data_IF_156112339838
#
_entry.id   IF_156112339838
#
_cell.length_a   1.000
_cell.length_b   1.000
_cell.length_c   1.000
_cell.angle_alpha   90.00
_cell.angle_beta   90.00
_cell.angle_gamma   90.00
#
_symmetry.space_group_name_H-M   'P 1'
#
loop_
_entity.id
_entity.type
_entity.pdbx_description
1 polymer ?
#
# COMPACT_ATOMS: atom_id res chain seq x y z
N UNK A 1 0.76 22.89 10.06
CA UNK A 1 1.24 24.03 9.10
C UNK A 1 0.74 23.90 7.57
N UNK A 2 0.44 25.06 7.02
CA UNK A 2 -0.65 25.22 6.42
C UNK A 2 -0.56 24.32 4.82
N UNK A 3 -0.96 23.44 4.20
CA UNK A 3 -1.10 23.06 3.09
C UNK A 3 -1.25 24.02 1.83
N UNK A 4 -0.33 24.48 0.91
CA UNK A 4 -0.72 25.07 -0.14
C UNK A 4 -0.71 24.07 -0.86
N UNK A 5 -1.86 23.72 -1.76
CA UNK A 5 -2.29 23.49 -2.86
C UNK A 5 -2.10 24.52 -4.34
N UNK A 6 -1.01 24.69 -4.76
CA UNK A 6 -0.95 25.51 -6.37
C UNK A 6 -1.82 24.69 -7.52
N UNK A 7 -2.89 25.03 -7.93
CA UNK A 7 -3.73 24.61 -8.86
C UNK A 7 -3.48 25.95 -10.18
N UNK A 8 -2.67 25.62 -10.79
CA UNK A 8 -2.39 26.07 -11.94
C UNK A 8 -3.71 26.23 -13.05
N UNK A 9 -4.73 26.48 -12.88
CA UNK A 9 -5.71 26.74 -14.54
C UNK A 9 -5.04 27.98 -15.41
N UNK A 10 -4.68 27.24 -16.56
CA UNK A 10 -4.72 28.01 -17.75
C UNK A 10 -6.24 28.68 -18.33
N UNK A 11 -6.30 29.63 -18.41
CA UNK A 11 -7.75 30.13 -19.04
C UNK A 11 -7.01 29.83 -20.58
N UNK A 12 -8.08 29.32 -21.37
CA UNK A 12 -8.05 29.83 -22.39
C UNK A 12 -9.38 30.27 -23.18
N UNK A 13 -9.30 32.05 -23.17
CA UNK A 13 -10.30 32.71 -23.63
C UNK A 13 -10.32 32.79 -24.94
N UNK A 14 -11.74 31.89 -25.70
CA UNK A 14 -12.12 32.53 -27.14
C UNK A 14 -13.94 31.98 -27.20
N UNK A 15 -15.09 32.65 -27.19
CA UNK A 15 -14.91 33.75 -27.90
C UNK A 15 -16.58 33.66 -28.53
N UNK A 16 -17.55 34.93 -28.38
CA UNK A 16 -18.42 34.68 -28.98
C UNK A 16 -20.08 34.31 -28.80
N UNK A 17 -20.78 34.98 -28.39
CA UNK A 17 -22.08 34.84 -28.49
C UNK A 17 -23.36 35.91 -27.83
N UNK A 18 -23.70 37.33 -28.25
CA UNK A 18 -24.50 38.33 -28.23
C UNK A 18 -26.02 37.86 -27.51
N UNK A 19 -26.17 38.69 -26.68
CA UNK A 19 -27.69 39.44 -26.54
C UNK A 19 -29.00 38.82 -26.58
N UNK A 20 -29.60 39.33 -25.67
CA UNK A 20 -31.36 39.90 -25.56
C UNK A 20 -32.22 38.41 -25.53
N UNK A 21 -32.46 38.51 -23.93
CA UNK A 21 -34.25 38.92 -23.81
C UNK A 21 -34.31 38.77 -22.56
N UNK A 22 -35.23 40.19 -21.67
CA UNK A 22 -35.15 40.43 -20.65
C UNK A 22 -36.04 39.37 -19.86
N UNK A 23 -36.75 38.84 -17.99
CA UNK A 23 -37.42 39.64 -17.69
C UNK A 23 -36.64 39.16 -16.09
N UNK A 24 -36.78 40.55 -15.56
CA UNK A 24 -37.29 41.44 -13.96
C UNK A 24 -37.19 39.84 -12.83
N UNK A 25 -36.46 40.15 -11.95
CA UNK A 25 -37.22 40.34 -10.94
C UNK A 25 -36.03 40.35 -9.38
N UNK A 26 -35.90 41.90 -9.11
CA UNK A 26 -35.65 42.47 -8.28
C UNK A 26 -35.61 41.86 -7.01
N UNK A 27 -35.21 41.38 -5.78
CA UNK A 27 -35.22 41.39 -4.32
C UNK A 27 -33.42 41.22 -3.63
N UNK A 28 -33.67 42.31 -3.47
CA UNK A 28 -32.15 42.90 -2.41
C UNK A 28 -32.82 41.89 -1.15
N UNK A 29 -32.25 41.87 -0.49
CA UNK A 29 -31.44 42.20 0.87
C UNK A 29 -30.84 41.15 1.41
N UNK A 30 -29.80 41.61 2.06
CA UNK A 30 -29.02 41.11 3.27
C UNK A 30 -28.12 40.00 3.71
N UNK A 31 -26.83 40.41 3.30
CA UNK A 31 -25.60 39.34 4.00
C UNK A 31 -25.80 38.99 5.44
N UNK A 32 -26.21 38.10 6.26
CA UNK A 32 -25.55 37.68 7.56
C UNK A 32 -24.44 36.72 7.33
N UNK A 33 -23.24 36.81 7.41
CA UNK A 33 -22.22 35.95 8.17
C UNK A 33 -22.29 35.60 9.40
N UNK A 34 -22.74 34.02 9.52
CA UNK A 34 -22.59 33.10 10.28
C UNK A 34 -21.38 32.56 10.31
N UNK A 35 -20.40 32.57 10.85
CA UNK A 35 -19.70 31.47 11.56
C UNK A 35 -20.22 30.00 11.82
N UNK A 36 -20.14 29.21 11.41
CA UNK A 36 -20.25 27.69 12.11
C UNK A 36 -19.08 26.63 11.81
N UNK A 37 -19.03 26.13 13.10
CA UNK A 37 -17.77 25.86 13.17
C UNK A 37 -17.51 24.48 12.21
N UNK A 38 -15.61 24.50 11.83
CA UNK A 38 -15.51 23.44 10.62
C UNK A 38 -15.39 21.97 11.63
N UNK A 39 -16.22 21.42 11.57
CA UNK A 39 -16.31 19.66 12.06
C UNK A 39 -15.29 19.10 10.39
N UNK A 40 -14.49 18.57 10.47
CA UNK A 40 -14.13 17.69 9.45
C UNK A 40 -15.13 16.77 8.41
N UNK A 41 -15.43 17.52 8.00
CA UNK A 41 -16.14 16.46 6.62
C UNK A 41 -14.95 15.94 5.85
N UNK A 42 -15.12 14.36 6.96
CA UNK A 42 -14.72 13.28 5.85
C UNK A 42 -15.01 13.16 4.70
N UNK A 43 -14.69 13.89 3.45
CA UNK A 43 -15.38 13.52 1.78
C UNK A 43 -15.29 12.25 1.84
N UNK A 44 -16.04 11.59 1.75
CA UNK A 44 -16.73 10.58 1.37
C UNK A 44 -16.45 10.59 -0.40
N UNK A 45 -15.01 10.48 -0.94
CA UNK A 45 -14.84 10.26 -2.27
C UNK A 45 -15.10 8.83 -2.60
N UNK A 46 -16.46 7.72 -2.50
CA UNK A 46 -16.56 7.03 -3.11
C UNK A 46 -16.38 7.52 -4.90
N UNK A 47 -15.48 6.73 -4.97
CA UNK A 47 -15.11 6.73 -6.81
C UNK A 47 -15.56 5.48 -6.77
N UNK A 48 -16.69 5.50 -6.28
CA UNK A 48 -17.09 3.75 -7.11
C UNK A 48 -16.25 3.91 -8.58
N UNK A 49 -15.44 3.11 -8.97
CA UNK A 49 -14.88 2.66 -10.35
C UNK A 49 -16.09 2.64 -10.63
N UNK A 50 -16.73 3.38 -11.64
CA UNK A 50 -18.00 3.12 -12.83
C UNK A 50 -17.14 2.24 -13.68
N UNK A 51 -17.70 0.73 -14.47
CA UNK A 51 -16.60 0.32 -15.05
C UNK A 51 -16.38 0.85 -16.39
N UNK A 52 -15.49 1.78 -16.54
CA UNK A 52 -15.00 2.03 -17.43
C UNK A 52 -14.69 0.96 -18.49
N UNK A 53 -15.98 1.05 -19.46
CA UNK A 53 -15.35 0.61 -20.78
C UNK A 53 -13.89 0.29 -20.94
N UNK A 54 -13.69 -1.39 -20.88
CA UNK A 54 -12.06 -1.74 -21.31
C UNK A 54 -11.85 -1.55 -23.14
N UNK A 55 -12.03 0.24 -23.72
CA UNK A 55 -11.46 -0.35 -25.17
C UNK A 55 -10.02 -0.27 -24.88
N UNK A 56 -9.51 -1.58 -25.32
CA UNK A 56 -8.20 -1.54 -26.21
C UNK A 56 -8.67 -0.83 -27.78
N UNK A 57 -7.78 -0.21 -27.65
CA UNK A 57 -7.03 0.59 -28.96
C UNK A 57 -6.31 -0.33 -29.53
N UNK A 58 -5.45 -1.22 -29.32
CA UNK A 58 -4.57 -1.80 -30.34
C UNK A 58 -5.13 -3.46 -30.40
N UNK A 59 -4.83 -3.58 -31.95
CA UNK A 59 -5.66 -4.93 -31.97
C UNK A 59 -5.11 -5.75 -31.83
N UNK A 60 -5.74 -6.47 -30.40
CA UNK A 60 -5.44 -8.12 -30.24
C UNK A 60 -5.78 -9.35 -30.40
N UNK A 61 -5.13 -9.06 -31.79
CA UNK A 61 -5.05 -9.87 -32.75
C UNK A 61 -6.95 -10.69 -33.43
N UNK A 62 -7.32 -9.59 -33.19
CA UNK A 62 -9.46 -9.60 -33.69
C UNK A 62 -9.97 -9.96 -32.14
N UNK A 63 -9.22 -9.64 -31.00
CA UNK A 63 -10.29 -10.39 -29.79
C UNK A 63 -10.74 -9.20 -29.56
N UNK A 64 -11.62 -9.09 -29.03
CA UNK A 64 -12.33 -7.72 -27.96
C UNK A 64 -12.87 -8.26 -26.62
N UNK A 65 -12.06 -7.26 -25.73
CA UNK A 65 -12.63 -7.51 -24.24
C UNK A 65 -14.00 -7.42 -24.24
N UNK A 66 -14.75 -8.05 -23.56
CA UNK A 66 -16.27 -8.67 -23.19
C UNK A 66 -16.48 -8.03 -21.75
N UNK A 67 -15.72 -8.36 -20.96
CA UNK A 67 -15.63 -7.96 -19.71
C UNK A 67 -14.11 -8.00 -18.56
N UNK A 68 -14.49 -7.42 -17.76
CA UNK A 68 -12.88 -7.01 -17.10
C UNK A 68 -13.21 -7.16 -15.62
N UNK A 69 -12.01 -7.85 -14.59
CA UNK A 69 -12.83 -8.32 -13.12
C UNK A 69 -11.21 -8.35 -12.65
N UNK A 70 -11.26 -6.98 -11.80
CA UNK A 70 -10.07 -6.81 -10.79
C UNK A 70 -10.00 -8.11 -9.91
N UNK A 71 -8.47 -8.50 -9.53
CA UNK A 71 -8.48 -9.60 -8.47
C UNK A 71 -6.83 -9.32 -8.03
N UNK A 72 -7.36 -8.60 -7.00
CA UNK A 72 -5.77 -8.17 -6.25
C UNK A 72 -5.01 -7.07 -7.15
N UNK A 73 -3.85 -7.42 -7.17
CA UNK A 73 -3.09 -6.89 -8.28
C UNK A 73 -3.24 -7.05 -9.71
N UNK A 74 -4.06 -8.36 -10.01
CA UNK A 74 -3.97 -8.30 -11.77
C UNK A 74 -5.51 -8.09 -11.97
N UNK A 75 -5.49 -8.00 -13.50
CA UNK A 75 -7.24 -7.94 -14.06
C UNK A 75 -7.59 -9.47 -14.84
N UNK A 76 -8.36 -9.90 -14.36
CA UNK A 76 -9.09 -10.99 -15.52
C UNK A 76 -9.90 -9.91 -16.64
N UNK A 77 -9.54 -10.58 -17.93
CA UNK A 77 -10.35 -10.01 -18.93
C UNK A 77 -10.90 -11.26 -19.42
N UNK A 78 -12.24 -10.88 -20.05
CA UNK A 78 -12.88 -12.52 -21.07
C UNK A 78 -13.18 -11.44 -22.15
N UNK A 79 -12.83 -11.80 -23.27
CA UNK A 79 -12.75 -11.67 -24.80
C UNK A 79 -13.40 -12.59 -25.21
N UNK A 80 -14.03 -12.31 -26.69
CA UNK A 80 -14.33 -12.46 -27.90
C UNK A 80 -13.79 -12.38 -29.36
N UNK A 81 -13.65 -13.48 -30.02
CA UNK A 81 -13.36 -13.64 -31.47
C UNK A 81 -13.73 -14.10 -32.25
N UNK A 82 -14.97 -13.81 -32.86
CA UNK A 82 -16.30 -14.54 -33.67
C UNK A 82 -17.15 -14.78 -33.09
N UNK A 83 -17.07 -16.29 -33.17
CA UNK A 83 -17.78 -17.19 -31.95
C UNK A 83 -16.68 -17.57 -30.63
N UNK A 84 -15.43 -17.57 -31.06
CA UNK A 84 -14.29 -18.00 -29.85
C UNK A 84 -14.80 -16.80 -28.69
N UNK A 85 -14.77 -17.73 -27.61
CA UNK A 85 -14.82 -16.92 -26.46
C UNK A 85 -13.63 -17.60 -24.98
N UNK A 86 -12.90 -16.26 -24.53
CA UNK A 86 -11.34 -17.15 -24.11
C UNK A 86 -11.24 -16.10 -22.76
N UNK A 87 -10.50 -16.11 -21.96
CA UNK A 87 -10.24 -15.37 -20.67
C UNK A 87 -8.96 -15.23 -20.61
N UNK A 88 -8.26 -13.95 -20.33
CA UNK A 88 -7.19 -14.24 -19.58
C UNK A 88 -6.25 -13.37 -18.36
N UNK A 89 -5.29 -13.90 -18.00
CA UNK A 89 -5.06 -12.81 -16.36
C UNK A 89 -3.91 -12.29 -16.80
N UNK A 90 -4.57 -10.78 -16.50
CA UNK A 90 -3.23 -9.67 -16.79
C UNK A 90 -2.74 -10.02 -15.56
N UNK A 91 -1.35 -9.56 -15.10
CA UNK A 91 -0.56 -9.42 -14.10
C UNK A 91 0.20 -7.83 -14.24
N UNK A 92 0.18 -6.88 -14.03
CA UNK A 92 0.82 -6.28 -14.05
C UNK A 92 2.41 -6.28 -13.36
N UNK A 93 3.56 -6.04 -14.14
CA UNK A 93 5.14 -6.09 -13.26
C UNK A 93 5.11 -4.44 -12.44
N UNK A 94 6.12 -4.34 -11.71
CA UNK A 94 6.53 -3.14 -11.07
C UNK A 94 6.84 -2.20 -11.98
N UNK A 95 7.18 -2.23 -12.99
CA UNK A 95 7.86 -1.29 -13.81
C UNK A 95 6.79 -0.68 -14.73
N UNK A 96 5.11 -1.04 -14.84
CA UNK A 96 4.21 -1.47 -15.73
C UNK A 96 3.24 -0.38 -14.63
N UNK A 97 3.32 -0.67 -13.58
CA UNK A 97 2.68 -0.09 -12.40
C UNK A 97 3.28 1.62 -12.09
N UNK A 98 4.56 1.45 -11.94
CA UNK A 98 5.43 2.53 -11.87
C UNK A 98 5.43 3.59 -13.30
N UNK A 99 5.14 3.41 -14.51
CA UNK A 99 4.47 3.95 -15.22
C UNK A 99 3.66 5.04 -14.92
N UNK A 100 2.54 4.28 -14.61
CA UNK A 100 0.89 4.66 -14.35
C UNK A 100 1.03 5.29 -12.91
N UNK A 101 2.10 5.42 -12.20
CA UNK A 101 2.45 6.14 -11.00
C UNK A 101 2.91 7.58 -11.40
N UNK A 102 4.17 7.18 -12.39
CA UNK A 102 4.87 8.50 -12.67
C UNK A 102 4.16 9.20 -13.48
N UNK A 103 2.90 8.49 -14.34
CA UNK A 103 1.46 9.36 -14.91
C UNK A 103 0.78 10.24 -14.10
N UNK A 104 0.98 10.25 -12.50
CA UNK A 104 -0.27 11.27 -11.37
C UNK A 104 -1.14 9.91 -11.67
N UNK A 105 -1.63 9.29 -11.83
CA UNK A 105 -2.86 8.53 -12.62
C UNK A 105 -3.89 7.68 -11.27
N UNK A 106 -2.70 7.45 -10.08
CA UNK A 106 -2.98 6.65 -8.91
C UNK A 106 -2.08 7.26 -8.08
N UNK A 107 -2.23 8.82 -7.93
CA UNK A 107 -1.62 9.76 -7.02
C UNK A 107 -2.27 9.43 -5.40
N UNK A 108 -3.16 8.84 -5.29
CA UNK A 108 -3.50 8.17 -3.81
C UNK A 108 -3.19 6.62 -3.31
N UNK A 109 -2.52 5.65 -4.22
CA UNK A 109 -2.14 5.14 -4.22
C UNK A 109 -0.65 5.02 -4.07
N UNK A 110 -0.25 5.78 -4.78
CA UNK A 110 1.53 6.25 -4.67
C UNK A 110 1.71 6.87 -2.93
N UNK A 111 0.43 7.81 -2.57
CA UNK A 111 0.96 8.64 -1.22
C UNK A 111 1.25 7.05 -0.38
N UNK A 112 -0.21 6.53 0.07
CA UNK A 112 -0.12 5.16 1.27
C UNK A 112 1.12 4.23 0.90
N UNK A 113 1.54 4.00 -0.28
CA UNK A 113 2.54 2.96 -0.22
C UNK A 113 4.43 3.65 -0.05
N UNK A 114 4.25 5.63 -0.52
CA UNK A 114 5.25 6.34 0.00
C UNK A 114 5.07 5.96 1.37
N UNK A 115 4.38 5.94 2.00
CA UNK A 115 3.71 6.56 3.58
C UNK A 115 4.47 5.09 4.34
N UNK A 116 4.20 4.34 4.02
CA UNK A 116 4.45 2.72 4.51
C UNK A 116 5.69 2.77 4.15
N UNK A 117 6.46 2.79 3.17
CA UNK A 117 7.53 2.76 2.96
C UNK A 117 8.87 3.79 3.75
N UNK A 118 8.17 4.66 3.90
CA UNK A 118 9.19 6.39 4.47
C UNK A 118 8.50 6.72 5.69
N UNK A 119 7.28 6.07 6.59
CA UNK A 119 6.84 6.51 7.78
C UNK A 119 6.31 8.20 8.21
N UNK A 120 5.59 8.14 7.20
CA UNK A 120 5.12 9.55 6.83
C UNK A 120 6.29 11.02 6.73
N UNK A 121 7.30 10.87 5.56
CA UNK A 121 8.14 11.68 5.11
C UNK A 121 7.78 12.74 4.15
N UNK A 122 8.31 14.28 4.12
CA UNK A 122 8.12 14.88 3.28
C UNK A 122 9.06 14.22 1.91
N UNK A 123 8.02 14.28 0.81
CA UNK A 123 8.28 13.64 -0.05
C UNK A 123 7.66 14.43 -1.87
N UNK A 124 8.90 14.60 -2.28
CA UNK A 124 8.42 14.69 -4.16
C UNK A 124 8.35 14.16 -4.60
N UNK A 125 7.23 13.66 -6.22
CA UNK A 125 7.69 12.76 -7.38
C UNK A 125 8.59 13.58 -7.54
N UNK A 126 9.28 13.00 -8.32
CA UNK A 126 10.49 13.25 -10.02
C UNK A 126 10.19 12.35 -10.89
N UNK A 127 9.21 12.40 -11.75
CA UNK A 127 9.16 11.22 -12.88
C UNK A 127 10.29 11.55 -13.84
N UNK A 128 10.81 12.61 -14.04
CA UNK A 128 11.70 12.64 -14.80
C UNK A 128 12.99 11.59 -14.87
N UNK A 129 13.43 11.14 -13.57
CA UNK A 129 13.95 10.64 -13.23
C UNK A 129 13.38 9.05 -12.39
N UNK A 130 12.29 8.53 -12.23
CA UNK A 130 11.17 7.51 -12.13
C UNK A 130 12.14 7.00 -10.21
N UNK A 131 11.78 8.18 -9.68
CA UNK A 131 12.00 8.36 -8.40
C UNK A 131 10.93 9.08 -7.39
N UNK A 132 10.98 9.21 -6.19
CA UNK A 132 10.59 9.38 -4.84
C UNK A 132 11.72 10.48 -4.51
N UNK A 133 11.89 11.75 -4.66
CA UNK A 133 12.97 12.36 -3.58
C UNK A 133 12.36 12.45 -2.37
N UNK A 134 13.19 12.69 -1.39
CA UNK A 134 12.68 12.66 -0.11
C UNK A 134 13.74 13.02 1.27
N UNK A 135 13.26 13.24 1.77
CA UNK A 135 13.95 13.43 3.20
C UNK A 135 14.45 12.31 4.00
N UNK A 136 15.82 11.78 4.59
CA UNK A 136 15.64 11.06 5.49
C UNK A 136 15.70 11.99 6.71
N UNK A 137 14.51 11.28 7.45
CA UNK A 137 14.94 11.80 9.51
C UNK A 137 16.36 11.27 10.33
N UNK A 138 17.14 11.99 9.62
CA UNK A 138 18.24 11.62 10.18
C UNK A 138 18.32 11.86 11.80
N UNK A 139 17.97 10.91 12.59
CA UNK A 139 17.70 11.19 14.24
C UNK A 139 19.30 11.85 14.50
N UNK A 140 20.78 11.42 14.33
CA UNK A 140 22.42 11.51 14.37
C UNK A 140 22.41 12.61 14.25
N UNK A 141 22.39 13.81 15.38
CA UNK A 141 23.48 15.04 15.78
C UNK A 141 24.07 15.92 14.67
N UNK A 142 23.50 17.19 14.60
CA UNK A 142 22.31 17.35 15.16
C UNK A 142 20.91 16.54 14.26
N UNK A 143 19.69 16.01 14.57
CA UNK A 143 18.72 15.90 14.21
C UNK A 143 18.51 16.50 12.46
N UNK A 144 17.77 16.11 11.53
CA UNK A 144 17.58 17.33 10.31
C UNK A 144 16.48 17.49 10.61
N UNK A 145 15.72 17.91 11.59
CA UNK A 145 14.36 18.75 11.87
C UNK A 145 14.59 19.93 12.20
N UNK A 146 13.51 20.69 11.84
CA UNK A 146 13.28 22.37 11.98
C UNK A 146 13.56 22.90 13.49
N UNK A 147 13.36 21.97 14.37
CA UNK A 147 14.35 22.05 16.04
C UNK A 147 14.58 20.87 16.83
N UNK A 148 15.15 21.02 17.04
CA UNK A 148 15.77 19.41 18.22
C UNK A 148 15.81 20.30 19.62
N UNK A 149 16.30 18.96 20.20
CA UNK A 149 16.23 19.22 21.73
C UNK A 149 18.15 18.70 21.86
N UNK A 150 18.58 19.71 22.56
CA UNK A 150 20.41 19.75 22.70
C UNK A 150 20.11 19.97 24.46
N UNK A 151 21.24 18.48 24.97
CA UNK A 151 22.13 18.80 26.11
C UNK A 151 23.47 18.99 26.49
N UNK A 152 24.02 19.97 27.29
CA UNK A 152 25.48 19.92 27.44
C UNK A 152 25.66 18.74 28.06
N UNK A 153 25.98 17.40 28.54
CA UNK A 153 26.57 16.66 29.63
C UNK A 153 27.96 17.20 29.88
N UNK A 154 27.89 17.13 31.35
CA UNK A 154 29.36 17.89 31.98
C UNK A 154 30.16 17.05 32.11
N UNK A 155 30.41 15.93 31.39
CA UNK A 155 31.79 15.29 31.99
C UNK A 155 32.83 15.20 30.24
N UNK A 156 32.59 15.92 29.57
CA UNK A 156 33.27 16.14 28.29
C UNK A 156 33.22 17.32 26.95
N UNK A 157 32.43 18.13 27.23
CA UNK A 157 31.89 18.97 26.52
C UNK A 157 31.30 18.94 25.31
N UNK A 158 31.01 17.52 25.12
CA UNK A 158 29.58 16.84 23.93
C UNK A 158 28.43 16.86 24.53
N UNK A 159 27.71 17.69 23.39
CA UNK A 159 26.48 17.85 22.98
C UNK A 159 25.79 16.15 23.08
N UNK A 160 24.46 15.92 23.95
CA UNK A 160 23.36 15.22 23.50
C UNK A 160 22.51 15.89 22.52
N UNK A 161 21.52 15.28 21.69
CA UNK A 161 20.79 15.38 21.21
C UNK A 161 19.36 14.62 20.90
N UNK A 162 18.24 15.25 20.82
CA UNK A 162 17.25 14.31 20.31
C UNK A 162 16.43 14.87 19.89
N UNK A 163 15.47 14.36 19.06
CA UNK A 163 14.61 15.16 18.23
C UNK A 163 13.37 15.04 19.03
N UNK A 164 13.00 14.62 20.05
CA UNK A 164 11.99 14.39 21.70
C UNK A 164 12.99 15.22 22.55
N UNK A 165 12.17 15.33 23.73
CA UNK A 165 12.72 15.81 25.17
C UNK A 165 12.98 14.35 25.55
N UNK A 166 11.65 13.79 25.62
CA UNK A 166 12.33 12.34 25.83
C UNK A 166 13.28 11.22 25.20
N UNK A 167 13.04 11.67 24.22
CA UNK A 167 14.40 10.59 23.25
C UNK A 167 15.78 11.45 23.88
N UNK A 168 15.72 12.43 24.12
CA UNK A 168 17.26 13.44 24.69
C UNK A 168 17.65 13.04 26.22
N UNK A 169 16.14 12.76 27.19
CA UNK A 169 16.26 12.46 28.37
C UNK A 169 16.82 11.17 28.62
N UNK A 170 16.29 9.87 27.93
CA UNK A 170 16.56 8.49 27.66
C UNK A 170 18.33 8.38 27.43
N UNK A 171 18.52 9.01 26.38
CA UNK A 171 19.92 9.10 26.02
C UNK A 171 20.77 9.87 26.97
N UNK A 172 20.36 10.61 27.36
CA UNK A 172 21.13 11.25 28.90
C UNK A 172 21.44 10.60 29.68
N UNK A 173 20.24 9.87 30.39
CA UNK A 173 20.27 8.71 31.36
C UNK A 173 21.21 7.16 31.17
N UNK A 174 20.96 7.08 30.10
CA UNK A 174 21.45 6.03 28.89
C UNK A 174 23.39 5.97 29.20
N UNK A 175 23.68 6.95 28.83
CA UNK A 175 25.25 7.88 28.75
C UNK A 175 25.44 7.77 30.24
N UNK A 176 24.78 8.60 31.04
CA UNK A 176 25.36 8.44 32.75
C UNK A 176 25.61 7.46 33.30
N UNK A 177 24.55 6.25 33.31
CA UNK A 177 24.69 5.11 33.58
C UNK A 177 26.16 4.47 32.81
N UNK A 178 26.17 4.87 31.64
CA UNK A 178 27.36 3.78 31.08
C UNK A 178 28.55 4.50 31.21
N UNK A 179 28.77 5.53 31.81
CA UNK A 179 29.80 6.24 33.07
C UNK A 179 30.11 5.78 34.25
N UNK A 180 31.10 5.22 34.32
CA UNK A 180 31.73 4.88 35.65
C UNK A 180 32.14 5.93 36.77
N UNK A 181 30.70 6.68 37.01
CA UNK A 181 31.15 8.09 37.97
C UNK A 181 30.61 7.70 39.56
N UNK A 182 30.39 5.84 39.90
CA UNK A 182 29.75 5.77 41.05
C UNK A 182 28.66 6.00 41.17
N UNK A 183 27.77 6.42 40.44
CA UNK A 183 26.12 6.58 40.90
C UNK A 183 25.21 5.96 39.35
N UNK A 184 24.43 5.49 39.85
CA UNK A 184 22.99 4.60 38.81
C UNK A 184 22.18 6.29 38.89
N UNK A 185 21.37 6.52 37.36
CA UNK A 185 20.15 7.54 37.21
C UNK A 185 19.07 6.53 36.54
N UNK A 186 18.06 7.19 37.18
CA UNK A 186 16.64 6.92 36.75
C UNK A 186 16.02 8.13 36.54
N UNK A 187 15.36 7.84 35.03
CA UNK A 187 14.42 9.07 34.88
C UNK A 187 13.08 9.22 35.08
N UNK A 188 12.89 10.37 36.06
CA UNK A 188 11.79 10.22 36.92
C UNK A 188 10.56 11.84 36.66
N UNK A 189 11.09 12.43 35.61
CA UNK A 189 10.12 13.33 34.65
C UNK A 189 11.01 13.88 33.82
N UNK A 190 10.22 14.93 33.07
CA UNK A 190 10.60 16.18 32.17
C UNK A 190 9.97 17.13 32.71
N UNK A 191 10.64 18.50 32.47
CA UNK A 191 9.92 19.68 33.21
C UNK A 191 10.51 20.83 32.51
N UNK A 192 9.47 22.09 32.03
CA UNK A 192 9.52 22.44 30.91
C UNK A 192 9.31 22.42 29.65
N UNK A 193 9.68 23.29 28.28
CA UNK A 193 8.90 23.67 27.37
C UNK A 193 9.79 23.49 26.19
N UNK A 194 10.46 24.80 25.96
CA UNK A 194 11.50 25.18 25.06
C UNK A 194 12.88 24.84 25.84
N UNK A 195 13.08 25.17 27.37
CA UNK A 195 13.93 25.03 28.00
C UNK A 195 13.64 24.30 29.26
N UNK A 196 14.61 23.43 30.07
CA UNK A 196 14.07 22.24 31.15
C UNK A 196 15.16 21.32 31.16
N UNK A 197 14.64 20.74 31.94
CA UNK A 197 14.93 19.36 33.14
C UNK A 197 15.29 18.36 32.94
N UNK A 198 15.58 17.33 32.57
CA UNK A 198 15.45 15.72 32.50
C UNK A 198 15.51 15.30 34.45
N UNK A 199 14.61 14.95 35.29
CA UNK A 199 14.64 15.14 36.44
C UNK A 199 15.08 13.62 36.58
N UNK A 200 16.12 13.29 36.96
CA UNK A 200 16.47 11.99 37.91
C UNK A 200 16.94 12.01 39.19
N UNK A 201 16.50 10.70 39.66
CA UNK A 201 16.88 10.20 40.73
C UNK A 201 18.24 9.43 40.88
N UNK A 202 19.24 9.94 41.56
CA UNK A 202 20.81 9.24 41.67
C UNK A 202 20.75 8.44 42.75
N UNK A 203 21.45 7.33 42.21
CA UNK A 203 21.88 6.14 43.40
C UNK A 203 23.03 6.18 43.75
N UNK A 204 23.94 6.18 44.52
CA UNK A 204 25.43 5.99 44.75
C UNK A 204 25.29 4.67 45.11
N UNK A 205 26.44 4.45 44.37
CA UNK A 205 26.85 2.85 43.87
C UNK A 205 27.40 2.02 45.56
N UNK A 206 28.28 2.82 46.27
CA UNK A 206 28.98 2.36 47.31
C UNK A 206 27.73 2.13 48.38
N UNK A 207 27.35 2.81 48.80
CA UNK A 207 25.98 2.51 49.75
C UNK A 207 24.42 2.94 49.55
N UNK A 208 24.32 3.14 48.49
CA UNK A 208 22.83 2.95 47.95
C UNK A 208 21.99 4.04 48.53
N UNK A 209 22.55 5.13 48.72
CA UNK A 209 22.15 6.65 49.13
C UNK A 209 21.42 6.96 47.95
N UNK A 210 20.38 7.70 47.64
CA UNK A 210 19.26 8.31 47.26
C UNK A 210 19.54 9.85 46.80
N UNK A 211 19.62 10.62 46.13
CA UNK A 211 19.24 11.90 45.47
C UNK A 211 18.64 12.25 44.45
N UNK A 212 18.16 13.16 44.34
CA UNK A 212 17.50 13.66 42.98
C UNK A 212 18.58 14.75 42.06
N UNK A 213 18.85 14.50 41.54
CA UNK A 213 19.60 15.50 39.90
C UNK A 213 18.79 15.75 38.63
N UNK A 214 19.28 16.60 37.79
CA UNK A 214 18.75 16.83 36.43
C UNK A 214 19.62 17.47 35.68
N UNK A 215 19.53 16.87 34.39
CA UNK A 215 20.30 17.20 33.40
C UNK A 215 19.30 18.55 32.14
N UNK A 216 20.23 19.14 32.67
CA UNK A 216 19.46 20.43 31.48
C UNK A 216 19.26 20.63 30.17
N UNK A 217 18.14 20.79 29.34
CA UNK A 217 18.30 20.98 28.34
C UNK A 217 17.69 22.15 27.61
N UNK A 218 17.97 22.88 26.17
CA UNK A 218 17.24 23.33 25.15
C UNK A 218 17.20 23.08 23.61
N UNK A 219 15.76 23.50 23.59
CA UNK A 219 15.69 23.59 22.01
C UNK A 219 16.35 24.35 21.55
N UNK A 220 16.69 23.68 20.32
CA UNK A 220 17.52 24.28 18.83
C UNK A 220 16.81 24.64 17.74
N UNK A 221 16.81 25.88 17.45
CA UNK A 221 16.08 26.11 15.50
C UNK A 221 17.17 25.46 15.13
N UNK A 222 16.98 24.77 13.80
CA UNK A 222 18.40 23.98 13.30
C UNK A 222 18.43 24.74 11.87
N UNK A 223 19.09 26.30 11.92
CA UNK A 223 19.20 26.88 10.81
C UNK A 223 20.11 26.48 9.72
N UNK A 224 20.25 25.05 9.34
CA UNK A 224 20.63 24.13 8.47
C UNK A 224 19.36 23.29 8.04
N UNK A 225 18.53 23.44 8.55
CA UNK A 225 17.57 22.56 8.09
C UNK A 225 16.55 23.37 7.08
N UNK A 226 17.13 22.49 5.73
CA UNK A 226 16.10 23.06 4.26
C UNK A 226 15.09 22.34 3.92
N UNK A 227 13.80 22.72 4.14
CA UNK A 227 12.92 21.98 4.02
C UNK A 227 12.67 21.92 2.62
N UNK A 228 13.13 22.13 1.48
CA UNK A 228 13.30 21.85 -0.24
C UNK A 228 14.67 21.67 -0.45
N UNK A 229 15.73 20.96 0.11
CA UNK A 229 16.54 20.08 0.33
C UNK A 229 16.84 18.58 0.00
N UNK A 230 15.74 18.31 -0.90
CA UNK A 230 15.48 15.95 -0.80
C UNK A 230 16.70 15.97 -1.62
N UNK A 231 17.45 15.00 -0.72
CA UNK A 231 18.84 14.39 -0.72
C UNK A 231 18.91 12.64 -1.16
N UNK A 232 17.50 12.45 -0.73
CA UNK A 232 17.69 10.82 -0.77
C UNK A 232 16.61 10.44 -2.19
N UNK A 233 16.70 9.58 -2.75
CA UNK A 233 15.75 8.70 -3.63
C UNK A 233 15.64 7.51 -3.19
N UNK A 234 14.20 7.06 -3.63
CA UNK A 234 13.41 5.78 -3.56
C UNK A 234 12.85 5.61 -5.08
N UNK A 235 13.47 4.65 -5.36
CA UNK A 235 12.80 4.48 -7.61
C UNK A 235 11.31 3.88 -6.80
N UNK A 236 10.91 4.80 -8.15
CA UNK A 236 9.29 3.93 -8.71
C UNK A 236 9.03 2.33 -8.58
N UNK A 237 10.00 2.09 -8.99
CA UNK A 237 9.03 0.48 -9.02
C UNK A 237 9.16 -0.17 -7.90
N UNK A 238 10.53 0.12 -6.90
CA UNK A 238 10.22 -0.34 -5.42
C UNK A 238 8.90 0.75 -5.14
N UNK A 239 8.17 1.55 -5.04
CA UNK A 239 6.87 2.13 -4.74
C UNK A 239 5.49 1.02 -5.21
N UNK A 240 6.34 1.31 -6.42
CA UNK A 240 5.02 -0.03 -7.21
C UNK A 240 4.87 -1.11 -6.60
N UNK A 241 6.36 -1.84 -6.59
CA UNK A 241 6.06 -3.60 -5.75
C UNK A 241 5.12 -3.47 -4.27
N UNK A 242 4.87 -2.16 -3.49
CA UNK A 242 4.34 -1.64 -2.24
C UNK A 242 2.91 -1.45 -3.01
N UNK A 243 2.69 -1.03 -3.73
CA UNK A 243 1.46 -0.56 -4.49
C UNK A 243 0.95 -1.86 -5.24
N UNK A 244 1.64 -3.11 -5.70
CA UNK A 244 0.95 -4.38 -6.01
C UNK A 244 0.64 -5.31 -4.73
N UNK A 245 1.45 -5.07 -3.72
CA UNK A 245 1.21 -5.98 -2.84
C UNK A 245 0.04 -5.16 -1.96
N UNK A 246 -0.09 -3.84 -1.82
CA UNK A 246 -1.36 -3.67 -1.14
C UNK A 246 -2.59 -3.58 -1.96
N UNK A 247 -2.69 -4.19 -3.38
CA UNK A 247 -3.52 -4.68 -4.36
C UNK A 247 -4.07 -5.66 -4.19
N UNK A 248 -2.91 -6.49 -4.07
CA UNK A 248 -3.06 -8.12 -3.32
C UNK A 248 -3.84 -8.24 -1.88
N UNK A 249 -3.42 -7.53 -1.19
CA UNK A 249 -4.36 -7.19 0.07
C UNK A 249 -5.60 -6.92 0.23
N UNK A 250 -5.92 -6.55 -0.93
CA UNK A 250 -7.24 -5.80 -1.28
C UNK A 250 -7.66 -4.12 -1.42
N UNK A 251 -6.61 -3.33 -0.89
CA UNK A 251 -6.41 -1.73 -0.96
C UNK A 251 -6.93 -1.52 -2.47
N UNK A 252 -8.47 -0.73 -2.75
CA UNK A 252 -9.25 -0.34 -3.45
C UNK A 252 -8.15 0.85 -4.57
N UNK A 253 -7.80 1.76 -3.77
CA UNK A 253 -6.65 2.67 -4.60
C UNK A 253 -5.67 1.87 -5.26
N UNK A 254 -4.90 0.79 -4.73
CA UNK A 254 -4.09 0.17 -5.26
C UNK A 254 -4.56 -0.99 -6.26
N UNK A 255 -5.46 -1.49 -6.25
CA UNK A 255 -5.91 -1.98 -7.34
C UNK A 255 -6.62 -1.39 -8.55
N UNK A 256 -6.91 0.27 -8.82
CA UNK A 256 -6.99 1.01 -9.26
C UNK A 256 -5.84 1.14 -10.39
N UNK A 257 -4.67 1.83 -9.53
CA UNK A 257 -3.20 1.51 -10.15
C UNK A 257 -2.56 0.46 -11.18
N UNK A 258 -3.14 -1.15 -10.32
CA UNK A 258 -2.68 -1.97 -11.31
C UNK A 258 -3.54 -2.32 -12.34
N UNK A 259 -4.78 -1.96 -12.18
CA UNK A 259 -5.75 -2.06 -13.27
C UNK A 259 -5.62 -1.12 -14.44
N UNK A 260 -5.20 0.00 -13.96
CA UNK A 260 -4.76 1.06 -15.26
C UNK A 260 -3.45 0.57 -15.53
N UNK A 261 -2.53 0.25 -14.72
CA UNK A 261 -1.44 -0.91 -15.80
C UNK A 261 -1.58 -1.71 -16.78
N UNK A 262 -2.68 -2.74 -16.56
CA UNK A 262 -3.32 -3.64 -17.01
C UNK A 262 -4.15 -3.25 -18.12
N UNK A 263 -4.57 -2.26 -18.21
CA UNK A 263 -5.37 -1.42 -19.97
C UNK A 263 -4.12 -0.99 -20.68
N UNK A 264 -2.95 -0.41 -19.80
CA UNK A 264 -1.89 0.36 -20.58
C UNK A 264 -1.22 -0.88 -21.70
N UNK A 265 -1.25 -2.01 -20.75
CA UNK A 265 -0.36 -3.61 -21.51
C UNK A 265 -1.56 -4.12 -22.95
N UNK A 266 -2.94 -4.09 -22.71
CA UNK A 266 -3.70 -4.00 -23.53
C UNK A 266 -3.93 -3.18 -24.67
N UNK A 267 -3.68 -1.78 -24.17
CA UNK A 267 -3.34 -0.88 -25.47
C UNK A 267 -1.38 -0.56 -26.49
N UNK A 268 -0.65 -1.26 -25.67
CA UNK A 268 0.69 -1.20 -26.38
C UNK A 268 0.41 -2.90 -26.84
N UNK A 269 0.92 -2.97 -28.29
CA UNK A 269 0.97 -4.01 -29.32
C UNK A 269 1.58 -4.92 -28.66
N UNK A 270 3.14 -4.54 -28.36
CA UNK A 270 4.34 -5.25 -28.03
C UNK A 270 3.78 -5.81 -26.62
N UNK A 271 3.37 -5.18 -25.39
CA UNK A 271 3.39 -6.01 -24.25
C UNK A 271 1.23 -6.58 -24.31
N UNK A 272 1.00 -6.65 -25.30
CA UNK A 272 -0.47 -7.34 -25.15
C UNK A 272 0.12 -8.46 -25.94
N UNK A 273 1.16 -9.01 -26.59
CA UNK A 273 1.63 -10.42 -27.32
C UNK A 273 1.40 -11.31 -26.20
N UNK A 274 1.74 -11.38 -25.35
CA UNK A 274 1.55 -12.62 -24.17
C UNK A 274 0.12 -12.75 -23.85
N UNK A 275 -0.41 -11.64 -23.75
CA UNK A 275 -1.78 -11.81 -23.26
C UNK A 275 -3.01 -12.41 -24.58
N UNK A 276 -2.38 -11.93 -25.57
CA UNK A 276 -2.96 -12.48 -26.92
C UNK A 276 -2.71 -14.06 -27.24
N UNK A 277 -1.40 -14.55 -26.73
CA UNK A 277 -0.98 -15.90 -26.73
C UNK A 277 -1.95 -16.69 -25.80
N UNK A 278 -2.04 -15.69 -24.43
CA UNK A 278 -2.90 -16.60 -23.92
C UNK A 278 -4.41 -16.70 -24.01
N UNK A 279 -4.64 -15.74 -24.50
CA UNK A 279 -6.34 -15.68 -25.04
C UNK A 279 -6.48 -16.77 -26.51
N UNK A 280 -5.38 -17.01 -27.19
CA UNK A 280 -5.38 -17.88 -28.08
C UNK A 280 -4.97 -19.33 -27.45
N UNK A 281 -4.55 -19.56 -26.65
CA UNK A 281 -4.46 -21.13 -26.35
C UNK A 281 -5.79 -21.51 -25.19
N UNK A 282 -6.51 -20.23 -24.74
CA UNK A 282 -7.21 -20.45 -24.07
C UNK A 282 -8.92 -20.78 -24.43
N UNK A 283 -9.16 -20.48 -25.76
CA UNK A 283 -9.98 -20.20 -26.58
C UNK A 283 -10.90 -21.72 -26.58
N UNK A 284 -12.42 -21.51 -26.89
CA UNK A 284 -12.78 -22.79 -26.44
C UNK A 284 -13.01 -23.82 -27.78
N UNK A 285 -12.32 -23.55 -29.02
CA UNK A 285 -12.12 -24.37 -29.93
C UNK A 285 -11.12 -25.51 -30.43
N UNK A 286 -9.84 -25.07 -29.21
CA UNK A 286 -8.70 -25.35 -29.15
C UNK A 286 -8.71 -26.28 -27.60
N UNK A 287 -9.72 -26.64 -27.15
CA UNK A 287 -9.46 -27.24 -25.77
C UNK A 287 -8.93 -28.75 -25.76
N UNK A 288 -7.99 -29.27 -25.32
CA UNK A 288 -7.07 -30.19 -25.72
C UNK A 288 -8.07 -31.51 -25.71
N UNK A 289 -8.74 -31.59 -24.40
CA UNK A 289 -9.41 -32.63 -23.60
C UNK A 289 -10.73 -32.04 -24.17
N UNK A 290 -10.94 -31.49 -24.85
CA UNK A 290 -12.87 -31.40 -24.69
C UNK A 290 -13.54 -30.50 -23.61
N UNK A 291 -13.21 -30.32 -22.50
CA UNK A 291 -13.69 -30.34 -20.73
C UNK A 291 -13.61 -28.53 -20.97
N UNK A 292 -14.45 -28.07 -20.60
CA UNK A 292 -14.70 -26.71 -20.53
C UNK A 292 -15.59 -26.36 -19.08
N UNK A 293 -15.41 -25.43 -18.70
CA UNK A 293 -16.24 -25.02 -17.24
C UNK A 293 -15.79 -23.64 -17.15
N UNK A 294 -17.19 -22.92 -16.80
CA UNK A 294 -17.20 -21.35 -16.46
C UNK A 294 -16.00 -20.47 -17.14
N UNK A 295 -16.26 -21.10 -19.08
CA UNK A 295 -14.90 -19.95 -19.78
C UNK A 295 -13.75 -20.79 -19.55
N UNK A 296 -13.47 -21.19 -18.61
CA UNK A 296 -12.22 -22.50 -18.61
C UNK A 296 -12.23 -23.75 -19.34
N UNK A 297 -10.95 -23.58 -19.63
CA UNK A 297 -10.37 -24.62 -20.29
C UNK A 297 -9.72 -25.69 -19.82
N UNK A 298 -9.83 -27.21 -19.53
CA UNK A 298 -9.21 -28.33 -18.62
C UNK A 298 -8.18 -28.41 -20.23
N UNK A 299 -6.52 -27.96 -19.54
CA UNK A 299 -5.57 -28.19 -20.89
C UNK A 299 -4.42 -29.31 -20.25
N UNK A 300 -4.65 -29.86 -19.40
CA UNK A 300 -4.32 -31.58 -18.67
C UNK A 300 -4.89 -32.37 -19.35
N UNK A 301 -4.20 -33.99 -19.58
CA UNK A 301 -4.96 -34.48 -19.63
C UNK A 301 -6.49 -35.40 -20.00
N UNK A 302 -7.29 -35.52 -20.91
CA UNK A 302 -8.43 -35.65 -20.24
C UNK A 302 -8.75 -36.72 -19.31
N UNK A 303 -8.01 -37.83 -19.06
CA UNK A 303 -8.16 -38.87 -18.01
C UNK A 303 -7.85 -38.49 -16.13
N UNK A 304 -7.18 -37.27 -16.48
CA UNK A 304 -6.44 -36.96 -15.35
C UNK A 304 -7.81 -35.67 -14.53
N UNK A 305 -8.27 -35.15 -15.15
CA UNK A 305 -9.56 -34.41 -14.90
C UNK A 305 -10.30 -35.04 -13.99
N UNK A 306 -11.00 -36.14 -13.77
CA UNK A 306 -11.36 -37.09 -12.75
C UNK A 306 -10.86 -37.11 -11.94
N UNK A 307 -9.68 -37.94 -11.45
CA UNK A 307 -9.02 -37.91 -10.12
C UNK A 307 -8.87 -36.18 -9.18
N UNK A 308 -8.11 -35.19 -10.19
CA UNK A 308 -7.86 -34.04 -9.61
C UNK A 308 -8.90 -33.67 -9.56
N UNK A 309 -10.03 -33.21 -10.16
CA UNK A 309 -11.26 -32.65 -9.04
C UNK A 309 -12.04 -33.81 -8.36
N UNK A 310 -11.47 -35.24 -8.59
CA UNK A 310 -12.08 -36.14 -7.10
C UNK A 310 -11.28 -35.22 -5.69
N UNK A 311 -9.79 -35.08 -6.19
CA UNK A 311 -8.98 -34.84 -4.90
C UNK A 311 -9.06 -33.94 -4.49
N UNK A 312 -9.34 -32.18 -5.15
CA UNK A 312 -10.08 -31.20 -4.41
C UNK A 312 -11.50 -31.59 -3.88
N UNK A 313 -12.73 -32.30 -4.11
CA UNK A 313 -14.00 -32.75 -3.71
C UNK A 313 -13.64 -32.90 -2.23
N UNK A 314 -12.92 -34.46 -2.27
CA UNK A 314 -12.33 -35.27 -1.25
C UNK A 314 -12.18 -33.97 -0.41
N UNK A 315 -10.73 -33.23 -0.40
CA UNK A 315 -10.46 -32.67 0.98
C UNK A 315 -10.94 -31.58 1.09
N UNK A 316 -11.77 -31.06 -0.12
CA UNK A 316 -12.80 -29.92 0.88
C UNK A 316 -14.18 -30.55 1.37
N UNK A 317 -13.97 -31.77 1.16
CA UNK A 317 -15.07 -33.02 1.93
C UNK A 317 -14.64 -32.59 3.38
N UNK A 318 -13.16 -32.97 3.59
CA UNK A 318 -12.33 -33.33 4.95
C UNK A 318 -11.99 -31.75 5.29
N UNK A 319 -12.31 -30.74 5.27
CA UNK A 319 -11.77 -29.59 5.61
C UNK A 319 -13.32 -28.60 5.89
N UNK A 320 -14.06 -29.52 5.39
CA UNK A 320 -15.78 -28.73 6.00
C UNK A 320 -16.10 -28.74 7.59
N UNK A 321 -16.25 -27.47 7.62
CA UNK A 321 -17.08 -27.33 9.21
C UNK A 321 -15.77 -27.36 10.26
N UNK A 322 -14.31 -27.31 9.89
CA UNK A 322 -12.89 -26.99 10.30
C UNK A 322 -12.73 -25.86 10.42
N UNK A 323 -12.32 -25.47 11.46
CA UNK A 323 -11.93 -23.84 11.88
C UNK A 323 -10.12 -24.29 12.65
N UNK A 324 -9.03 -22.98 12.71
CA UNK A 324 -8.99 -22.86 13.68
C UNK A 324 -8.67 -21.75 14.39
N UNK A 325 -9.53 -20.43 14.25
CA UNK A 325 -9.71 -19.44 14.97
C UNK A 325 -10.05 -19.84 16.35
N UNK A 326 -10.61 -20.17 17.18
CA UNK A 326 -11.27 -20.82 18.03
C UNK A 326 -11.13 -22.20 18.67
N UNK A 327 -10.01 -22.60 18.14
CA UNK A 327 -9.11 -23.80 18.64
C UNK A 327 -8.11 -23.72 19.49
N UNK A 328 -8.00 -23.87 20.94
CA UNK A 328 -7.06 -24.14 21.69
C UNK A 328 -5.99 -25.08 21.48
N UNK A 329 -6.76 -26.48 21.40
CA UNK A 329 -6.09 -27.56 21.51
C UNK A 329 -5.02 -27.56 20.77
N UNK A 330 -3.52 -28.13 21.01
CA UNK A 330 -2.71 -27.77 19.89
C UNK A 330 -2.83 -28.93 18.87
N UNK A 331 -3.16 -30.28 19.27
CA UNK A 331 -3.24 -31.38 18.60
C UNK A 331 -4.28 -31.32 17.40
N UNK A 332 -5.45 -30.74 18.14
CA UNK A 332 -6.94 -30.10 17.10
C UNK A 332 -6.34 -29.04 15.80
N UNK A 333 -5.82 -28.66 16.22
CA UNK A 333 -4.96 -27.40 15.82
C UNK A 333 -3.84 -27.95 14.13
N UNK A 334 -2.92 -28.84 14.38
CA UNK A 334 -2.21 -29.69 13.53
C UNK A 334 -2.48 -30.31 13.08
N UNK A 335 -4.07 -31.53 13.27
CA UNK A 335 -4.95 -31.77 12.31
C UNK A 335 -5.53 -31.02 11.68
N UNK A 336 -6.10 -30.08 11.83
CA UNK A 336 -6.52 -29.13 11.15
C UNK A 336 -5.95 -28.48 10.18
N UNK A 337 -4.63 -28.01 10.35
CA UNK A 337 -3.12 -27.48 9.34
C UNK A 337 -3.45 -28.70 8.45
N UNK A 338 -3.14 -29.77 8.82
CA UNK A 338 -2.65 -30.84 7.65
C UNK A 338 -3.96 -31.20 6.69
N UNK A 339 -5.43 -30.44 6.96
CA UNK A 339 -6.60 -30.98 6.12
C UNK A 339 -6.54 -29.71 5.36
N UNK A 340 -6.08 -28.58 5.33
CA UNK A 340 -5.58 -27.61 4.79
C UNK A 340 -5.15 -27.07 3.96
N UNK A 341 -3.74 -27.68 4.23
CA UNK A 341 -2.18 -28.17 3.46
C UNK A 341 -2.87 -29.33 2.04
N UNK A 342 -3.23 -30.09 2.44
CA UNK A 342 -4.03 -30.92 1.74
C UNK A 342 -5.52 -30.45 0.41
N UNK A 343 -6.07 -29.50 0.70
CA UNK A 343 -6.66 -28.88 0.15
C UNK A 343 -5.71 -27.75 -0.60
N UNK A 344 -5.25 -27.09 -0.53
CA UNK A 344 -4.42 -26.32 -0.78
C UNK A 344 -3.55 -26.83 -2.31
N UNK A 345 -3.15 -28.02 -1.93
CA UNK A 345 -2.18 -28.65 -2.76
C UNK A 345 -3.30 -29.34 -3.94
N UNK A 346 -4.52 -30.30 -3.46
CA UNK A 346 -5.39 -30.11 -4.29
C UNK A 346 -5.52 -29.01 -5.47
N UNK A 347 -5.90 -28.16 -4.67
CA UNK A 347 -6.39 -26.81 -5.71
C UNK A 347 -5.03 -26.42 -6.25
N UNK A 348 -4.07 -26.22 -6.10
CA UNK A 348 -2.84 -26.19 -6.73
C UNK A 348 -2.93 -26.70 -7.85
N UNK A 349 -2.50 -28.34 -7.78
CA UNK A 349 -2.60 -29.04 -9.02
C UNK A 349 -3.77 -28.85 -9.85
N UNK A 350 -5.21 -28.59 -9.39
CA UNK A 350 -6.52 -28.46 -9.84
C UNK A 350 -6.32 -27.30 -10.86
N UNK A 351 -5.81 -26.19 -10.58
CA UNK A 351 -5.58 -24.93 -10.84
C UNK A 351 -4.62 -24.74 -12.18
N UNK A 352 -3.57 -25.25 -11.73
CA UNK A 352 -2.52 -25.58 -13.04
C UNK A 352 -2.84 -26.12 -14.30
N UNK A 353 -4.60 -27.04 -14.21
CA UNK A 353 -5.06 -27.31 -15.40
C UNK A 353 -6.04 -26.88 -15.76
N UNK A 354 -6.01 -25.66 -15.30
CA UNK A 354 -7.25 -24.74 -15.86
C UNK A 354 -6.92 -23.11 -16.48
N UNK A 355 -7.03 -23.04 -17.78
CA UNK A 355 -6.44 -22.11 -18.69
C UNK A 355 -7.96 -21.38 -18.91
N UNK A 356 -8.44 -20.14 -18.81
CA UNK A 356 -7.57 -19.49 -17.69
C UNK A 356 -7.74 -20.02 -16.65
N UNK A 357 -7.14 -20.08 -15.08
CA UNK A 357 -7.28 -20.36 -13.78
C UNK A 357 -9.02 -19.90 -13.61
N UNK A 358 -10.34 -20.91 -13.49
CA UNK A 358 -11.18 -20.71 -12.62
C UNK A 358 -11.33 -19.67 -11.52
N UNK A 359 -11.91 -18.46 -11.43
CA UNK A 359 -11.76 -17.32 -10.58
C UNK A 359 -12.46 -18.33 -9.40
N UNK A 360 -13.83 -18.78 -8.98
CA UNK A 360 -13.43 -19.47 -7.94
C UNK A 360 -13.18 -20.36 -7.25
N UNK A 361 -12.10 -20.97 -8.22
CA UNK A 361 -11.03 -21.89 -7.89
C UNK A 361 -9.99 -21.28 -7.28
N UNK A 362 -9.50 -19.85 -7.62
CA UNK A 362 -8.47 -19.37 -6.92
C UNK A 362 -9.15 -18.62 -5.55
N UNK A 363 -10.20 -17.80 -5.76
CA UNK A 363 -10.98 -17.39 -4.62
C UNK A 363 -10.68 -18.78 -3.54
N UNK A 364 -11.36 -19.73 -3.90
CA UNK A 364 -11.27 -21.11 -2.90
C UNK A 364 -9.61 -21.50 -2.52
N UNK A 365 -8.82 -21.32 -3.32
CA UNK A 365 -7.18 -21.62 -2.84
C UNK A 365 -7.12 -20.47 -1.75
N UNK A 366 -7.44 -19.10 -1.82
CA UNK A 366 -6.95 -17.88 -1.13
C UNK A 366 -7.71 -18.00 0.33
N UNK A 367 -8.50 -18.69 0.13
CA UNK A 367 -9.56 -18.87 1.39
C UNK A 367 -9.17 -19.98 2.37
N UNK A 368 -8.38 -21.20 1.46
CA UNK A 368 -7.68 -22.54 2.28
C UNK A 368 -6.15 -21.88 2.89
N UNK A 369 -5.43 -20.91 2.18
CA UNK A 369 -4.49 -20.51 2.36
C UNK A 369 -4.81 -19.67 3.97
N UNK A 370 -6.00 -18.82 4.05
CA UNK A 370 -6.46 -18.35 4.95
C UNK A 370 -6.84 -18.86 6.31
N UNK A 371 -7.12 -20.09 6.18
CA UNK A 371 -8.03 -20.92 6.74
C UNK A 371 -6.42 -21.50 7.94
N UNK A 372 -5.35 -21.79 7.01
CA UNK A 372 -4.00 -22.03 7.01
C UNK A 372 -3.58 -21.82 8.17
N UNK A 373 -3.53 -20.70 7.77
CA UNK A 373 -2.22 -19.29 8.54
C UNK A 373 -2.91 -19.39 10.25
N UNK A 374 -4.14 -18.93 10.31
CA UNK A 374 -5.13 -18.99 12.05
C UNK A 374 -4.28 -20.53 12.44
N UNK A 375 -4.12 -21.58 12.17
CA UNK A 375 -3.74 -23.05 12.54
C UNK A 375 -2.31 -22.57 12.63
N UNK A 376 -1.73 -22.67 11.97
CA UNK A 376 -0.30 -21.80 12.41
C UNK A 376 0.50 -20.96 13.20
N UNK A 377 -0.62 -19.96 13.79
CA UNK A 377 -0.33 -18.96 14.32
C UNK A 377 -1.49 -19.14 15.80
#
# INVERSE_FOLDING_TARGET
MKKLFLLAILLGLSGCGDNNQSDTQTNTQTSTLQKAEATPIVANYSLAALPRTFGAIAPLAGWNVTKSTVMGASTLIDAAKGSMTSAALITPNAKQVAEVLRGGAAGIALSIAVDQLLDAVDWVLDPENNQIKYHERDPIKPPNLPFYYRSSFPLEGNYVYGATKVQLCNKMVAIANGINNGYSYELTGINGQNSGQCVVKMTRIRDGEKSNGAFSYTSIDNNSYDPKKLDKALSLETVAEQVISNADAGSLDAQVATNLAAQNILNDVVQAEPVVQELENNADDKCPSGIVKNGSCWVCERDQYYPMSRATRDAKTATRGKSCKDVTDTATKTANAALFRNLINARIQENACWSPPDPNHAIALVDAQNALSLCEN
#
